data_IF_491409487143
#
_entry.id   IF_491409487143
#
_cell.length_a   1.000
_cell.length_b   1.000
_cell.length_c   1.000
_cell.angle_alpha   90.00
_cell.angle_beta   90.00
_cell.angle_gamma   90.00
#
_symmetry.space_group_name_H-M   'P 1'
#
loop_
_entity.id
_entity.type
_entity.pdbx_description
1 polymer ?
#
# COMPACT_ATOMS: atom_id res chain seq x y z
N UNK A 1 -5.96 10.62 2.09
CA UNK A 1 -6.67 9.25 2.48
C UNK A 1 -6.30 9.11 3.67
N UNK A 2 -6.86 8.59 4.49
CA UNK A 2 -6.35 7.78 5.92
C UNK A 2 -6.07 6.10 6.18
N UNK A 3 -5.38 5.62 6.95
CA UNK A 3 -5.80 4.47 6.58
C UNK A 3 -7.09 3.56 7.25
N UNK A 4 -7.80 4.34 8.23
CA UNK A 4 -8.79 3.98 8.85
C UNK A 4 -10.09 3.32 8.19
N UNK A 5 -9.99 3.70 6.80
CA UNK A 5 -11.13 3.15 5.67
C UNK A 5 -11.14 2.07 5.58
N UNK A 6 -12.00 1.12 5.22
CA UNK A 6 -11.74 -0.52 5.70
C UNK A 6 -11.54 -0.41 4.25
N UNK A 7 -10.54 -1.30 4.05
CA UNK A 7 -9.87 -2.45 2.72
C UNK A 7 -9.52 -3.52 2.88
N UNK A 8 -9.62 -4.59 1.90
CA UNK A 8 -9.85 -5.88 1.92
C UNK A 8 -8.42 -6.46 2.28
N UNK A 9 -7.31 -5.87 2.71
CA UNK A 9 -5.93 -5.82 3.00
C UNK A 9 -6.47 -6.49 4.85
N UNK A 10 -7.74 -5.46 5.48
CA UNK A 10 -7.57 -5.24 6.82
C UNK A 10 -8.07 -6.92 7.05
N UNK A 11 -9.19 -7.32 6.05
CA UNK A 11 -9.33 -9.15 6.22
C UNK A 11 -8.61 -10.07 6.34
N UNK A 12 -7.47 -9.90 5.24
CA UNK A 12 -6.47 -10.80 4.93
C UNK A 12 -5.20 -10.90 5.89
N UNK A 13 -4.92 -9.95 6.38
CA UNK A 13 -3.68 -9.71 6.97
C UNK A 13 -3.50 -10.65 8.11
N UNK A 14 -4.44 -10.89 8.71
CA UNK A 14 -4.14 -12.00 10.00
C UNK A 14 -3.73 -13.60 9.43
N UNK A 15 -3.97 -13.36 8.10
CA UNK A 15 -3.94 -14.51 7.21
C UNK A 15 -2.61 -15.22 6.84
N UNK A 16 -2.14 -13.98 6.29
CA UNK A 16 -1.22 -13.74 4.77
C UNK A 16 -0.78 -12.36 4.99
N UNK A 17 0.65 -12.18 5.23
CA UNK A 17 1.61 -11.28 5.14
C UNK A 17 1.20 -10.36 4.25
N UNK A 18 0.27 -9.55 4.71
CA UNK A 18 -0.20 -8.18 3.73
C UNK A 18 0.23 -6.71 3.90
N UNK A 19 0.97 -5.97 2.67
CA UNK A 19 1.40 -4.80 3.14
C UNK A 19 0.25 -3.62 2.64
N UNK A 20 0.08 -2.44 2.57
CA UNK A 20 -0.71 -1.52 1.96
C UNK A 20 0.17 -0.30 1.54
N UNK A 21 0.10 0.40 0.22
CA UNK A 21 1.37 1.48 -0.10
C UNK A 21 0.05 2.60 -0.07
N UNK A 22 0.15 3.83 -0.15
CA UNK A 22 -0.60 4.79 -0.56
C UNK A 22 0.05 5.80 -1.45
N UNK A 23 -0.67 6.79 -2.02
CA UNK A 23 -0.39 7.70 -2.83
C UNK A 23 -1.43 8.83 -2.45
N UNK A 24 -0.80 10.11 -2.77
CA UNK A 24 -1.27 11.58 -1.90
C UNK A 24 -2.71 11.41 -2.93
N UNK A 25 -3.67 11.99 -2.45
CA UNK A 25 -4.72 12.28 -2.81
C UNK A 25 -4.91 14.16 -2.47
N UNK A 26 -5.17 14.51 -3.58
CA UNK A 26 -5.41 16.08 -3.54
C UNK A 26 -6.57 16.35 -2.45
N UNK A 27 -6.04 17.35 -1.89
CA UNK A 27 -7.09 17.59 -0.80
C UNK A 27 -7.43 16.26 0.13
N UNK A 28 -6.86 15.35 -0.11
CA UNK A 28 -7.77 14.57 0.54
C UNK A 28 -9.23 14.03 0.16
N UNK A 29 -9.00 13.90 -0.74
CA UNK A 29 -10.68 13.74 -1.37
C UNK A 29 -11.54 12.45 -1.67
N UNK A 30 -11.91 11.86 -1.34
CA UNK A 30 -12.34 10.84 -1.74
C UNK A 30 -13.78 10.17 -1.73
N UNK A 31 -14.36 8.97 -2.78
CA UNK A 31 -15.90 8.98 -3.26
C UNK A 31 -16.53 10.37 -3.65
N UNK A 32 -15.91 10.82 -4.64
CA UNK A 32 -16.43 12.21 -4.82
C UNK A 32 -15.94 12.27 -6.48
N UNK A 33 -16.98 13.27 -7.37
CA UNK A 33 -16.28 13.33 -8.38
C UNK A 33 -15.12 14.30 -8.84
N UNK A 34 -14.48 15.25 -7.37
CA UNK A 34 -13.39 15.71 -7.47
C UNK A 34 -12.34 15.01 -6.96
N UNK A 35 -12.38 13.43 -6.65
CA UNK A 35 -11.49 12.65 -6.17
C UNK A 35 -9.96 12.69 -7.36
N UNK A 36 -8.95 13.22 -6.68
CA UNK A 36 -7.34 13.21 -7.97
C UNK A 36 -6.80 12.58 -7.26
N UNK A 37 -5.98 12.17 -8.19
CA UNK A 37 -4.37 11.95 -7.42
C UNK A 37 -3.50 12.25 -8.99
N UNK A 38 -2.32 13.10 -8.23
CA UNK A 38 -1.18 13.27 -9.80
C UNK A 38 -0.44 12.41 -10.66
N UNK A 39 -0.42 12.57 -11.79
CA UNK A 39 0.02 11.40 -12.41
C UNK A 39 1.46 11.09 -12.09
N UNK A 40 1.97 12.23 -11.70
CA UNK A 40 3.60 11.73 -10.96
C UNK A 40 3.51 10.96 -9.53
N UNK A 41 2.20 10.97 -9.20
CA UNK A 41 2.31 10.60 -7.69
C UNK A 41 1.79 8.63 -8.11
N UNK A 42 0.86 8.43 -9.17
CA UNK A 42 0.47 7.42 -9.36
C UNK A 42 1.88 6.99 -10.23
N UNK A 43 2.38 7.43 -10.85
CA UNK A 43 3.84 6.78 -11.38
C UNK A 43 5.27 5.90 -10.01
N UNK A 44 4.76 6.99 -8.87
CA UNK A 44 5.64 7.13 -8.01
C UNK A 44 4.98 5.44 -7.60
N UNK A 45 3.60 5.70 -6.99
CA UNK A 45 2.83 4.56 -6.38
C UNK A 45 3.21 2.92 -7.23
N UNK A 46 3.22 3.07 -8.46
CA UNK A 46 3.20 1.74 -9.17
C UNK A 46 5.26 1.49 -9.38
N UNK A 47 6.16 2.36 -9.19
CA UNK A 47 7.21 2.15 -8.92
C UNK A 47 7.22 1.44 -7.65
N UNK A 48 6.95 2.05 -6.53
CA UNK A 48 7.16 1.42 -5.23
C UNK A 48 6.73 0.22 -4.99
N UNK A 49 4.79 0.07 -5.79
CA UNK A 49 4.85 -1.10 -5.79
C UNK A 49 5.22 -2.12 -6.37
N UNK A 50 6.44 -2.50 -7.26
CA UNK A 50 6.92 -3.08 -8.09
C UNK A 50 8.20 -3.72 -7.52
N UNK A 51 8.99 -2.63 -6.74
CA UNK A 51 10.14 -2.65 -6.22
C UNK A 51 9.77 -3.90 -4.46
N UNK A 52 8.41 -3.26 -4.08
CA UNK A 52 8.35 -4.07 -2.94
C UNK A 52 7.85 -5.45 -3.31
N UNK A 53 7.03 -5.51 -4.67
CA UNK A 53 6.81 -7.06 -4.80
C UNK A 53 8.31 -7.88 -5.65
N UNK A 54 8.85 -7.28 -6.05
CA UNK A 54 10.26 -7.60 -6.62
C UNK A 54 10.92 -8.40 -5.30
N UNK A 55 10.87 -7.53 -4.34
CA UNK A 55 11.88 -7.95 -2.83
C UNK A 55 11.05 -9.21 -2.58
N UNK A 56 9.86 -9.22 -1.77
CA UNK A 56 8.74 -10.39 -1.94
C UNK A 56 8.88 -11.58 -2.34
N UNK A 57 8.70 -11.33 -3.34
CA UNK A 57 9.09 -12.54 -4.72
C UNK A 57 10.46 -13.16 -4.39
N UNK A 58 11.31 -12.59 -5.07
CA UNK A 58 12.80 -12.65 -4.49
C UNK A 58 13.40 -13.21 -3.37
N UNK A 59 13.01 -12.40 -2.66
CA UNK A 59 13.61 -12.75 -0.94
C UNK A 59 12.28 -12.93 0.30
N UNK A 60 11.78 -14.18 0.29
CA UNK A 60 10.96 -13.93 1.27
C UNK A 60 10.97 -14.03 2.43
N UNK A 61 12.20 -13.62 2.97
CA UNK A 61 12.52 -13.35 4.76
C UNK A 61 12.25 -11.55 4.77
N UNK A 62 12.34 -10.93 3.44
CA UNK A 62 11.46 -9.49 3.81
C UNK A 62 10.35 -9.18 4.39
N UNK A 63 9.55 -10.32 5.02
CA UNK A 63 7.76 -9.70 5.16
C UNK A 63 7.58 -10.41 6.45
N UNK A 64 8.66 -11.05 7.13
CA UNK A 64 8.72 -11.47 8.80
C UNK A 64 8.73 -10.36 9.07
N UNK A 65 8.47 -9.66 9.61
CA UNK A 65 8.82 -8.57 10.93
C UNK A 65 9.22 -9.51 12.00
N UNK A 66 10.11 -9.71 11.97
CA UNK A 66 11.35 -10.47 13.15
C UNK A 66 11.15 -9.14 14.49
N UNK A 67 10.15 -9.16 14.95
CA UNK A 67 10.35 -9.28 16.37
C UNK A 67 10.61 -10.30 17.58
N UNK A 68 11.86 -10.37 17.08
CA UNK A 68 12.68 -11.43 18.79
C UNK A 68 12.19 -10.31 20.19
N UNK A 69 11.81 -10.06 20.82
CA UNK A 69 11.97 -9.56 21.97
C UNK A 69 10.81 -9.55 22.69
#
# INVERSE_FOLDING_TARGET
>A
MSQDTARDSTNMKDLVSTVMLFVPSVEGISHNLNEFTKDEDLLAGIDHLTEVLRRIVTGPSVVAGVQEG
#
